data_IF_904060947757
#
_entry.id   IF_904060947757
#
_cell.length_a   1.000
_cell.length_b   1.000
_cell.length_c   1.000
_cell.angle_alpha   90.00
_cell.angle_beta   90.00
_cell.angle_gamma   90.00
#
_symmetry.space_group_name_H-M   'P 1'
#
loop_
_entity.id
_entity.type
_entity.pdbx_description
1 polymer ?
#
# COMPACT_ATOMS: atom_id res chain seq x y z
N UNK A 1 1.53 13.22 -2.25
CA UNK A 1 2.73 14.51 -2.52
C UNK A 1 3.79 13.44 -2.77
N UNK A 2 4.03 13.50 -3.85
CA UNK A 2 5.84 13.32 -4.12
C UNK A 2 6.59 13.88 -3.66
N UNK A 3 7.35 13.22 -3.14
CA UNK A 3 8.62 13.49 -2.22
C UNK A 3 9.04 15.13 -3.24
N UNK A 4 9.23 14.83 -4.19
CA UNK A 4 9.97 16.47 -4.89
C UNK A 4 8.83 17.60 -4.80
N UNK A 5 7.57 17.47 -4.62
CA UNK A 5 6.52 18.51 -3.91
C UNK A 5 7.01 18.86 -2.91
N UNK A 6 7.73 17.93 -1.76
CA UNK A 6 7.31 18.11 -0.19
C UNK A 6 8.88 18.65 -0.74
N UNK A 7 9.79 18.28 -0.88
CA UNK A 7 11.57 19.37 -1.15
C UNK A 7 11.17 20.37 -1.48
N UNK A 8 10.03 20.98 -2.65
CA UNK A 8 9.74 22.22 -3.29
C UNK A 8 9.31 23.08 -2.13
N UNK A 9 8.49 22.63 -1.20
CA UNK A 9 7.45 23.05 -0.47
C UNK A 9 8.42 23.32 0.71
N UNK A 10 8.88 22.60 1.38
CA UNK A 10 9.77 22.80 2.44
C UNK A 10 10.86 23.92 1.92
N UNK A 11 11.35 23.33 1.05
CA UNK A 11 12.85 24.80 0.37
C UNK A 11 12.17 25.76 0.40
N UNK A 12 10.76 26.38 -0.10
CA UNK A 12 10.21 27.35 -0.85
C UNK A 12 10.18 28.23 0.67
N UNK A 13 9.35 27.07 1.34
CA UNK A 13 9.26 28.01 3.11
C UNK A 13 10.50 28.14 4.22
N UNK A 14 11.44 27.02 3.86
CA UNK A 14 12.72 27.84 4.88
C UNK A 14 13.54 28.89 3.74
N UNK A 15 13.33 29.00 2.44
CA UNK A 15 13.98 30.22 1.66
C UNK A 15 13.18 31.61 2.28
N UNK A 16 11.90 31.51 2.15
CA UNK A 16 11.01 32.47 2.94
C UNK A 16 11.66 33.50 3.72
N UNK A 17 11.40 32.37 4.93
CA UNK A 17 11.76 32.31 6.34
C UNK A 17 13.43 32.90 6.36
N UNK A 18 14.05 32.33 5.72
CA UNK A 18 15.46 33.03 5.83
C UNK A 18 15.82 34.30 5.30
N UNK A 19 14.88 34.35 4.49
CA UNK A 19 15.26 35.57 3.39
C UNK A 19 16.34 35.61 2.42
N UNK A 20 16.26 33.92 1.99
CA UNK A 20 17.64 33.74 1.02
C UNK A 20 16.95 33.59 -0.89
N UNK A 21 17.51 33.70 -1.65
CA UNK A 21 17.95 34.07 -2.58
C UNK A 21 16.88 32.56 -3.17
N UNK A 22 15.92 32.13 -4.22
CA UNK A 22 15.31 30.80 -4.76
C UNK A 22 16.62 30.38 -5.75
N UNK A 23 17.19 28.93 -5.46
CA UNK A 23 17.89 28.24 -6.27
C UNK A 23 17.31 27.11 -7.06
N UNK A 24 17.40 26.61 -8.33
CA UNK A 24 17.29 26.30 -9.24
C UNK A 24 16.82 24.19 -8.84
N UNK A 25 17.66 23.71 -8.30
CA UNK A 25 17.70 22.11 -7.57
C UNK A 25 18.13 22.22 -6.46
N UNK A 26 17.66 21.72 -5.69
CA UNK A 26 17.45 21.67 -4.17
C UNK A 26 17.89 20.21 -3.81
N UNK A 27 19.46 20.56 -3.06
CA UNK A 27 20.16 19.07 -2.92
C UNK A 27 19.98 18.81 -1.13
N UNK A 28 20.08 17.31 -0.85
CA UNK A 28 20.05 16.90 0.87
C UNK A 28 20.82 17.92 1.74
N UNK A 29 22.33 18.24 1.09
CA UNK A 29 22.91 18.83 1.75
C UNK A 29 22.26 20.17 1.74
N UNK A 30 21.75 21.01 1.03
CA UNK A 30 21.28 22.09 0.90
C UNK A 30 20.18 22.33 1.86
N UNK A 31 19.26 21.55 1.72
CA UNK A 31 18.06 21.42 2.85
C UNK A 31 18.89 21.31 4.50
N UNK A 32 19.71 20.48 4.62
CA UNK A 32 20.04 20.41 5.65
C UNK A 32 21.30 21.76 6.51
N UNK A 33 21.90 22.29 5.90
CA UNK A 33 22.75 23.45 5.77
C UNK A 33 21.41 24.22 6.35
N UNK A 34 20.38 24.94 5.45
CA UNK A 34 19.29 25.42 6.11
C UNK A 34 18.39 25.47 7.28
N UNK A 35 18.19 24.29 7.11
CA UNK A 35 17.45 23.71 8.84
C UNK A 35 18.74 24.18 9.73
N UNK A 36 20.29 24.33 9.72
CA UNK A 36 21.16 24.46 10.72
C UNK A 36 21.27 26.28 11.30
N UNK A 37 20.64 26.76 10.35
CA UNK A 37 20.52 28.12 10.42
C UNK A 37 19.81 28.49 11.39
N UNK A 38 18.71 27.99 11.82
CA UNK A 38 17.50 28.25 12.56
C UNK A 38 18.07 27.78 14.29
N UNK A 39 19.34 26.95 14.24
CA UNK A 39 19.78 26.03 15.58
C UNK A 39 19.77 27.10 16.71
N UNK A 40 20.40 28.57 16.30
CA UNK A 40 20.87 30.10 17.11
C UNK A 40 19.15 30.68 17.03
N UNK A 41 18.05 30.58 16.46
CA UNK A 41 16.89 31.50 15.98
C UNK A 41 15.48 30.62 17.04
N UNK A 42 15.77 30.99 18.79
CA UNK A 42 15.13 30.27 18.99
C UNK A 42 13.56 30.74 19.29
N UNK A 43 13.15 32.12 18.45
CA UNK A 43 11.73 32.16 18.15
C UNK A 43 11.74 31.98 16.41
N UNK A 44 12.07 31.88 15.89
CA UNK A 44 11.90 30.64 14.36
C UNK A 44 11.91 29.24 14.54
N UNK A 45 12.72 28.61 15.67
CA UNK A 45 12.85 27.43 16.08
C UNK A 45 10.38 27.14 16.59
N UNK A 46 10.42 27.90 17.65
CA UNK A 46 9.49 27.85 18.23
C UNK A 46 8.13 27.85 17.28
N UNK A 47 8.09 29.17 16.33
CA UNK A 47 7.78 29.09 15.05
C UNK A 47 6.95 28.33 14.11
N UNK A 48 8.06 27.81 13.89
CA UNK A 48 8.25 27.00 12.66
C UNK A 48 8.23 25.57 12.60
N UNK A 49 8.53 25.10 13.75
CA UNK A 49 9.07 23.51 14.40
C UNK A 49 8.37 22.32 13.34
N UNK A 50 7.22 22.28 12.71
CA UNK A 50 7.18 21.97 12.63
C UNK A 50 7.65 21.43 10.82
N UNK A 51 7.33 22.61 10.52
CA UNK A 51 8.36 22.90 9.07
C UNK A 51 9.68 22.57 8.93
N UNK A 52 10.48 22.96 9.48
CA UNK A 52 11.94 22.64 10.35
C UNK A 52 11.86 21.25 10.33
N UNK A 53 10.75 20.01 11.20
CA UNK A 53 11.10 18.75 11.36
C UNK A 53 10.79 18.07 9.95
N UNK A 54 9.76 18.74 9.37
CA UNK A 54 9.70 18.19 7.62
C UNK A 54 11.22 18.40 6.89
N UNK A 55 11.83 19.48 7.11
CA UNK A 55 12.85 19.28 6.32
C UNK A 55 13.68 18.52 6.73
N UNK A 56 14.25 18.41 8.26
CA UNK A 56 14.85 17.50 8.36
C UNK A 56 15.08 16.25 8.11
N UNK A 57 13.48 15.62 8.20
CA UNK A 57 12.90 14.33 7.62
C UNK A 57 13.20 14.48 6.34
N UNK A 58 12.80 14.86 5.92
CA UNK A 58 12.94 15.73 3.83
C UNK A 58 14.76 15.02 3.84
N UNK A 59 15.82 15.98 4.30
CA UNK A 59 16.85 15.25 4.36
C UNK A 59 17.74 14.01 4.43
N UNK A 60 16.88 13.48 6.01
CA UNK A 60 17.47 12.30 6.15
C UNK A 60 16.63 11.07 5.04
N UNK A 61 15.60 11.40 4.78
CA UNK A 61 14.91 10.55 3.62
C UNK A 61 15.63 10.19 2.82
N UNK A 62 16.16 11.43 2.48
CA UNK A 62 16.91 11.94 1.00
C UNK A 62 18.41 10.64 0.98
N UNK A 63 18.59 10.96 2.03
CA UNK A 63 20.22 10.23 2.75
C UNK A 63 20.04 8.95 3.07
N UNK A 64 19.13 8.53 2.76
CA UNK A 64 18.82 7.19 3.55
C UNK A 64 19.47 6.46 2.07
N UNK A 65 19.97 4.85 2.55
CA UNK A 65 20.68 4.19 1.61
C UNK A 65 19.84 3.25 0.81
N UNK A 66 18.79 3.31 1.54
CA UNK A 66 17.47 2.33 0.94
C UNK A 66 16.45 2.98 -0.35
N UNK A 67 16.85 4.33 0.22
CA UNK A 67 15.85 5.57 -1.02
C UNK A 67 15.77 4.72 -2.45
N UNK A 68 17.08 4.43 -3.24
CA UNK A 68 16.82 3.69 -4.38
C UNK A 68 15.99 2.45 -4.80
N UNK A 69 16.28 2.09 -3.77
CA UNK A 69 15.72 0.81 -3.96
C UNK A 69 14.09 1.04 -3.72
N UNK A 70 13.85 1.62 -2.71
CA UNK A 70 12.33 2.14 -2.54
C UNK A 70 11.53 2.73 -3.95
N UNK A 71 12.32 3.45 -4.33
CA UNK A 71 12.16 4.11 -5.58
C UNK A 71 12.25 3.17 -7.03
N UNK A 72 12.88 2.05 -6.65
CA UNK A 72 13.11 1.04 -7.95
C UNK A 72 11.35 0.25 -7.55
N UNK A 73 11.21 -0.07 -6.27
CA UNK A 73 10.14 -1.27 -6.29
C UNK A 73 8.87 -0.47 -6.10
N UNK A 74 8.63 0.89 -6.63
CA UNK A 74 7.72 2.21 -6.35
C UNK A 74 7.53 1.95 -7.97
N UNK A 75 8.37 2.70 -8.48
CA UNK A 75 8.73 2.48 -10.47
C UNK A 75 7.73 0.88 -10.64
N UNK A 76 8.13 -0.54 -10.22
CA UNK A 76 8.22 -1.43 -10.54
C UNK A 76 6.60 -1.73 -10.18
N UNK A 77 5.63 -1.31 -9.09
CA UNK A 77 4.55 -1.39 -8.72
C UNK A 77 4.13 -0.75 -9.63
N UNK A 78 4.04 0.44 -10.02
CA UNK A 78 3.65 1.29 -11.24
C UNK A 78 3.55 0.75 -12.44
N UNK A 79 4.49 -0.05 -13.12
CA UNK A 79 4.82 -0.79 -14.27
C UNK A 79 3.54 -2.22 -14.06
N UNK A 80 3.88 -2.69 -12.73
CA UNK A 80 2.45 -3.73 -12.87
C UNK A 80 1.61 -3.12 -12.96
N UNK A 81 0.87 -2.26 -12.40
CA UNK A 81 -0.28 -1.97 -12.92
C UNK A 81 -0.81 -1.28 -13.90
N UNK A 82 -0.09 -0.85 -14.76
CA UNK A 82 -0.13 -0.35 -16.19
C UNK A 82 -0.41 -1.98 -17.03
N UNK A 83 0.84 -2.82 -16.37
CA UNK A 83 0.68 -4.38 -17.36
C UNK A 83 -0.77 -5.19 -16.78
N UNK A 84 -1.22 -4.83 -15.71
CA UNK A 84 -2.80 -5.42 -15.33
C UNK A 84 -3.76 -5.16 -16.37
N UNK A 85 -3.62 -3.63 -17.20
CA UNK A 85 -4.32 -3.98 -18.23
C UNK A 85 -4.40 -3.66 -19.38
N UNK A 86 -3.07 -4.12 -19.91
CA UNK A 86 -2.48 -4.45 -21.12
C UNK A 86 -2.02 -6.07 -21.04
N UNK A 87 -1.99 -6.87 -20.55
CA UNK A 87 -1.90 -8.23 -20.58
C UNK A 87 -2.37 -9.05 -19.24
N UNK A 88 -2.41 -10.72 -19.07
CA UNK A 88 -3.37 -11.68 -18.81
C UNK A 88 -2.32 -11.43 -17.60
N UNK A 89 -3.03 -11.77 -16.07
CA UNK A 89 -2.47 -12.00 -14.88
C UNK A 89 -1.06 -12.92 -14.67
N UNK A 90 -1.25 -13.99 -15.14
CA UNK A 90 0.13 -14.92 -15.29
C UNK A 90 1.16 -14.21 -16.05
N UNK A 91 0.83 -12.94 -17.31
CA UNK A 91 1.98 -12.17 -17.53
C UNK A 91 2.39 -11.50 -16.57
N UNK A 92 1.56 -10.86 -15.96
CA UNK A 92 2.17 -9.73 -15.07
C UNK A 92 3.02 -10.84 -13.79
N UNK A 93 2.22 -11.59 -13.29
CA UNK A 93 3.45 -12.60 -12.42
C UNK A 93 4.68 -12.75 -13.19
N UNK A 94 4.75 -13.39 -14.66
CA UNK A 94 6.09 -13.61 -15.08
C UNK A 94 7.11 -12.32 -15.06
N UNK A 95 6.29 -11.16 -14.78
CA UNK A 95 7.31 -10.37 -15.18
C UNK A 95 7.95 -10.11 -13.30
N UNK A 96 6.72 -9.99 -12.51
CA UNK A 96 7.93 -9.87 -11.16
C UNK A 96 8.84 -11.07 -10.81
N UNK A 97 8.59 -12.24 -10.92
CA UNK A 97 9.05 -13.51 -11.56
C UNK A 97 10.40 -13.07 -12.09
N UNK A 98 10.78 -12.37 -13.09
CA UNK A 98 12.07 -12.18 -13.81
C UNK A 98 13.31 -10.97 -12.54
N UNK A 99 12.10 -10.28 -11.58
CA UNK A 99 13.06 -9.70 -10.62
C UNK A 99 14.00 -10.87 -9.26
N UNK A 100 13.22 -11.97 -9.58
CA UNK A 100 13.21 -12.57 -8.52
C UNK A 100 14.20 -13.87 -9.03
N UNK A 101 14.01 -14.41 -10.29
CA UNK A 101 15.51 -14.91 -11.24
C UNK A 101 16.81 -14.05 -10.61
N UNK A 102 17.61 -14.19 -9.90
CA UNK A 102 18.96 -14.20 -10.08
C UNK A 102 19.89 -14.04 -11.68
N UNK A 103 19.82 -12.82 -12.17
CA UNK A 103 20.64 -12.54 -13.49
C UNK A 103 21.51 -13.35 -13.15
N UNK A 104 21.94 -14.12 -14.26
CA UNK A 104 23.65 -14.82 -14.23
C UNK A 104 24.02 -13.98 -14.41
N UNK A 105 25.28 -14.25 -13.77
CA UNK A 105 26.58 -13.40 -13.54
C UNK A 105 26.75 -13.08 -15.73
N UNK A 106 26.95 -12.27 -16.25
CA UNK A 106 27.14 -12.38 -17.22
C UNK A 106 28.73 -12.89 -17.74
N UNK A 107 28.80 -14.26 -18.19
CA UNK A 107 30.08 -14.95 -18.84
C UNK A 107 29.34 -15.56 -19.96
N UNK A 108 29.67 -15.00 -21.44
CA UNK A 108 29.99 -15.48 -22.66
C UNK A 108 28.32 -16.45 -23.51
N UNK A 109 28.80 -14.91 -24.39
CA UNK A 109 28.36 -14.61 -25.50
C UNK A 109 27.31 -15.70 -26.44
N UNK A 110 26.25 -15.03 -27.17
CA UNK A 110 25.40 -15.95 -27.79
C UNK A 110 23.91 -15.10 -27.56
N UNK A 111 24.04 -14.04 -28.55
CA UNK A 111 22.89 -13.51 -29.54
C UNK A 111 21.75 -13.08 -28.88
N UNK A 112 20.49 -12.18 -29.21
CA UNK A 112 19.60 -12.04 -29.25
C UNK A 112 18.64 -11.87 -28.14
N UNK A 113 18.29 -10.50 -27.78
CA UNK A 113 17.12 -9.85 -27.85
C UNK A 113 16.73 -8.41 -26.87
N UNK A 114 16.68 -7.60 -27.84
CA UNK A 114 16.52 -6.61 -26.99
C UNK A 114 15.18 -5.83 -26.20
N UNK A 115 15.97 -4.56 -25.31
CA UNK A 115 15.06 -4.17 -24.07
C UNK A 115 16.15 -4.35 -22.97
N UNK A 116 17.23 -4.64 -22.50
CA UNK A 116 17.52 -4.70 -21.28
C UNK A 116 17.42 -3.40 -19.99
N UNK A 117 16.73 -3.47 -19.58
CA UNK A 117 16.50 -2.47 -18.38
C UNK A 117 17.81 -2.36 -17.43
N UNK A 118 18.26 -1.20 -17.71
CA UNK A 118 19.79 -1.62 -17.56
C UNK A 118 20.58 -1.87 -16.14
N UNK A 119 21.82 -2.14 -16.25
CA UNK A 119 22.29 -2.44 -15.25
C UNK A 119 22.17 -2.00 -13.82
N UNK A 120 21.11 -2.48 -12.97
CA UNK A 120 21.21 -2.17 -11.42
C UNK A 120 22.08 -2.54 -10.95
N UNK A 121 22.98 -1.90 -9.68
CA UNK A 121 23.98 -3.06 -8.82
C UNK A 121 22.93 -3.44 -8.11
N UNK A 122 23.49 -4.22 -7.46
CA UNK A 122 23.24 -5.34 -6.48
C UNK A 122 22.29 -4.46 -5.03
N UNK A 123 21.87 -3.10 -4.98
CA UNK A 123 21.92 -2.57 -4.30
C UNK A 123 20.70 -1.82 -4.11
N UNK A 124 20.17 -2.11 -5.86
CA UNK A 124 18.66 -2.02 -5.85
C UNK A 124 17.69 -2.94 -6.27
N UNK A 125 17.95 -3.92 -5.99
CA UNK A 125 17.04 -5.29 -5.83
C UNK A 125 16.23 -4.83 -5.05
N UNK A 126 14.65 -5.42 -5.43
CA UNK A 126 14.02 -5.60 -3.69
C UNK A 126 13.86 -6.67 -2.65
N UNK A 127 14.18 -6.42 -2.17
CA UNK A 127 14.20 -7.49 -0.84
C UNK A 127 13.23 -8.28 -0.86
N UNK A 128 12.95 -9.46 0.06
CA UNK A 128 11.83 -10.44 0.08
C UNK A 128 10.69 -9.80 0.82
N UNK A 129 11.11 -9.27 1.66
CA UNK A 129 9.94 -8.03 2.50
C UNK A 129 9.13 -7.02 1.15
N UNK A 130 9.78 -6.71 0.57
CA UNK A 130 9.04 -5.85 -0.83
C UNK A 130 8.66 -6.66 -1.79
N UNK A 131 9.22 -7.86 -2.40
CA UNK A 131 8.45 -8.58 -2.91
C UNK A 131 6.93 -9.28 -2.42
N UNK A 132 7.00 -9.53 -1.19
CA UNK A 132 5.94 -10.33 -0.25
C UNK A 132 4.95 -9.05 -0.61
N UNK A 133 5.39 -7.55 -0.06
CA UNK A 133 4.28 -6.45 -0.42
C UNK A 133 3.78 -6.33 -1.78
N UNK A 134 4.98 -6.56 -2.65
CA UNK A 134 4.20 -6.44 -4.22
C UNK A 134 3.55 -7.38 -4.39
N UNK A 135 3.73 -8.31 -4.28
CA UNK A 135 2.39 -10.13 -4.24
C UNK A 135 1.13 -9.57 -3.45
N UNK A 136 1.05 -9.13 -2.15
CA UNK A 136 -0.16 -8.47 -1.67
C UNK A 136 -0.95 -7.61 -2.48
N UNK A 137 -0.04 -6.22 -2.71
CA UNK A 137 -0.46 -5.68 -3.74
C UNK A 137 -1.05 -6.14 -4.93
N UNK A 138 -0.44 -6.71 -5.81
CA UNK A 138 -0.99 -7.66 -6.74
C UNK A 138 -2.42 -8.48 -7.05
N UNK A 139 -2.19 -9.26 -5.94
CA UNK A 139 -3.38 -9.98 -5.44
C UNK A 139 -4.66 -9.32 -4.86
N UNK A 140 -3.94 -8.42 -4.48
CA UNK A 140 -5.44 -7.23 -4.34
C UNK A 140 -5.80 -6.29 -5.05
N UNK A 141 -5.24 -6.18 -6.12
CA UNK A 141 -5.79 -5.54 -7.39
C UNK A 141 -6.55 -6.98 -8.38
N UNK A 142 -6.50 -8.02 -8.38
CA UNK A 142 -7.30 -8.97 -9.42
C UNK A 142 -8.37 -8.57 -9.00
N UNK A 143 -9.36 -9.14 -10.04
CA UNK A 143 -11.29 -9.41 -10.12
C UNK A 143 -11.09 -10.32 -10.66
N UNK A 144 -12.23 -10.81 -10.36
CA UNK A 144 -13.30 -12.04 -10.89
C UNK A 144 -13.77 -11.69 -12.32
N UNK A 145 -12.61 -12.40 -13.03
CA UNK A 145 -13.10 -12.08 -15.05
C UNK A 145 -11.79 -13.00 -15.49
N UNK A 146 -11.43 -14.37 -15.07
CA UNK A 146 -10.64 -15.30 -15.58
C UNK A 146 -11.27 -16.84 -16.14
N UNK A 147 -10.74 -17.00 -17.15
CA UNK A 147 -10.99 -18.32 -17.94
C UNK A 147 -10.28 -19.53 -17.58
N UNK A 148 -11.19 -20.58 -17.65
CA UNK A 148 -10.51 -21.70 -17.46
C UNK A 148 -9.01 -21.88 -17.45
N UNK A 149 -8.47 -21.31 -19.05
CA UNK A 149 -7.10 -21.78 -19.62
C UNK A 149 -6.25 -21.11 -18.91
N UNK A 150 -6.91 -19.33 -17.97
CA UNK A 150 -6.18 -18.50 -17.75
C UNK A 150 -5.48 -19.14 -16.08
N UNK A 151 -6.49 -19.90 -15.56
CA UNK A 151 -6.05 -20.69 -14.29
C UNK A 151 -4.89 -21.38 -14.45
N UNK A 152 -4.78 -22.22 -15.22
CA UNK A 152 -4.03 -23.55 -15.34
C UNK A 152 -2.34 -22.68 -15.31
N UNK A 153 -2.57 -21.57 -16.29
CA UNK A 153 -0.75 -20.97 -16.78
C UNK A 153 -0.74 -20.30 -15.53
N UNK A 154 -1.56 -20.08 -14.74
CA UNK A 154 -1.59 -18.68 -13.75
C UNK A 154 -0.71 -19.65 -12.15
N UNK A 155 -1.43 -20.74 -11.89
CA UNK A 155 -0.96 -21.75 -11.18
C UNK A 155 0.10 -22.72 -11.05
N UNK A 156 0.42 -22.41 -12.88
CA UNK A 156 2.24 -22.77 -13.22
C UNK A 156 3.01 -22.20 -12.80
N UNK A 157 2.57 -20.61 -12.88
CA UNK A 157 3.45 -19.20 -12.84
C UNK A 157 4.09 -18.96 -11.29
N UNK A 158 2.83 -19.34 -10.53
CA UNK A 158 2.90 -19.30 -9.11
C UNK A 158 4.15 -20.47 -8.06
N UNK A 159 4.20 -21.72 -9.13
CA UNK A 159 4.89 -22.57 -8.40
C UNK A 159 5.72 -22.01 -8.65
N UNK A 160 6.34 -21.49 -9.73
CA UNK A 160 7.85 -20.67 -10.28
C UNK A 160 8.02 -19.81 -9.18
N UNK A 161 7.04 -18.90 -8.39
CA UNK A 161 7.04 -18.11 -7.76
C UNK A 161 7.83 -18.54 -6.42
N UNK A 162 6.66 -19.22 -6.40
CA UNK A 162 7.27 -20.28 -4.55
C UNK A 162 8.15 -20.25 -5.05
N UNK A 163 8.94 -21.39 -5.90
CA UNK A 163 10.09 -22.04 -5.87
C UNK A 163 11.10 -21.06 -5.87
N UNK A 164 10.98 -19.70 -6.51
CA UNK A 164 11.93 -18.51 -6.49
C UNK A 164 11.97 -17.34 -5.37
N UNK A 165 10.71 -17.43 -4.37
CA UNK A 165 10.76 -16.74 -3.17
C UNK A 165 11.35 -17.38 -2.50
N UNK A 166 11.20 -18.88 -2.14
CA UNK A 166 12.01 -19.82 -1.66
C UNK A 166 13.43 -20.16 -1.47
N UNK A 167 13.70 -19.46 -3.00
CA UNK A 167 15.89 -19.33 -3.05
C UNK A 167 15.90 -17.84 -2.89
N UNK A 168 14.95 -16.87 -2.66
CA UNK A 168 15.66 -15.53 -2.78
C UNK A 168 15.42 -15.62 -1.02
N UNK A 169 14.28 -15.95 -0.15
CA UNK A 169 14.24 -15.82 1.82
C UNK A 169 15.69 -17.09 1.69
N UNK A 170 15.83 -18.10 1.14
CA UNK A 170 17.25 -18.65 1.58
C UNK A 170 18.36 -18.81 1.61
N UNK A 171 18.17 -17.43 0.93
CA UNK A 171 19.43 -16.51 0.35
C UNK A 171 19.98 -15.22 1.22
N UNK A 172 19.22 -14.74 2.11
CA UNK A 172 18.91 -13.61 2.59
C UNK A 172 20.18 -14.29 3.90
N UNK A 173 20.66 -13.12 4.34
CA UNK A 173 22.39 -12.96 5.09
C UNK A 173 21.93 -12.54 6.35
N UNK A 174 20.31 -11.72 6.53
CA UNK A 174 19.89 -11.88 7.58
C UNK A 174 18.22 -11.71 7.45
N UNK A 175 17.45 -12.57 8.48
CA UNK A 175 16.08 -12.59 8.42
C UNK A 175 15.37 -11.56 9.27
N UNK A 176 14.63 -10.70 7.94
CA UNK A 176 13.49 -9.75 8.70
C UNK A 176 12.66 -10.43 9.96
N UNK A 177 12.28 -9.27 10.55
CA UNK A 177 10.89 -9.93 11.73
C UNK A 177 9.78 -9.90 10.50
N UNK A 178 9.35 -10.02 9.75
CA UNK A 178 8.18 -10.47 9.01
C UNK A 178 8.74 -12.47 8.46
N UNK A 179 9.83 -11.88 7.81
CA UNK A 179 10.29 -13.60 7.45
C UNK A 179 10.59 -14.51 8.63
N UNK A 180 11.25 -13.94 9.96
CA UNK A 180 11.16 -14.36 10.82
C UNK A 180 9.75 -15.12 11.55
N UNK A 181 8.66 -14.22 11.48
CA UNK A 181 7.43 -14.63 12.17
C UNK A 181 6.47 -15.55 10.92
N UNK A 182 7.08 -15.28 9.87
CA UNK A 182 6.55 -16.50 8.54
C UNK A 182 6.82 -17.41 8.07
N UNK A 183 8.21 -17.73 8.44
CA UNK A 183 9.08 -19.38 8.59
C UNK A 183 9.16 -19.90 9.78
N UNK A 184 8.92 -18.92 11.02
CA UNK A 184 8.61 -19.70 12.05
C UNK A 184 10.09 -19.95 12.96
N UNK A 185 10.85 -19.41 11.81
CA UNK A 185 12.69 -19.34 12.40
C UNK A 185 13.16 -18.40 13.14
N UNK A 186 13.76 -18.62 14.57
CA UNK A 186 14.99 -17.41 14.69
C UNK A 186 15.67 -16.72 14.59
N UNK A 187 16.59 -17.53 13.50
CA UNK A 187 17.81 -17.07 12.77
C UNK A 187 18.15 -18.09 11.64
N UNK A 188 18.86 -17.82 10.78
CA UNK A 188 19.07 -18.48 9.54
C UNK A 188 19.41 -19.94 9.40
N UNK A 189 20.04 -20.44 10.58
CA UNK A 189 20.54 -21.38 11.18
C UNK A 189 19.40 -22.65 10.92
N UNK A 190 18.20 -22.27 11.33
CA UNK A 190 17.33 -22.94 11.90
C UNK A 190 16.04 -22.87 10.44
N UNK A 191 16.60 -22.08 9.67
CA UNK A 191 15.83 -21.55 8.54
C UNK A 191 16.08 -22.90 7.16
N UNK A 192 15.56 -24.04 6.93
CA UNK A 192 15.75 -24.85 5.76
C UNK A 192 14.55 -24.94 4.54
N UNK A 193 15.33 -25.01 3.42
CA UNK A 193 14.52 -24.91 2.49
C UNK A 193 13.24 -25.60 1.92
N UNK A 194 13.22 -26.59 2.93
CA UNK A 194 11.51 -27.06 3.37
C UNK A 194 10.68 -26.01 4.12
N UNK A 195 11.25 -25.75 4.77
CA UNK A 195 10.43 -24.87 5.56
C UNK A 195 10.15 -23.53 5.08
N UNK A 196 11.20 -23.30 4.23
CA UNK A 196 10.56 -22.06 3.41
C UNK A 196 9.82 -22.00 2.40
N UNK A 197 9.98 -22.91 2.04
CA UNK A 197 9.01 -23.24 0.59
C UNK A 197 7.44 -23.49 1.42
N UNK A 198 7.59 -23.98 2.27
CA UNK A 198 6.30 -24.46 3.01
C UNK A 198 5.22 -23.37 3.51
N UNK A 199 6.23 -22.01 3.96
CA UNK A 199 5.77 -20.91 4.55
C UNK A 199 5.38 -19.93 3.13
N UNK A 200 6.10 -20.05 2.03
CA UNK A 200 5.74 -19.72 1.05
C UNK A 200 4.56 -19.81 0.43
N UNK A 201 4.28 -22.05 0.33
CA UNK A 201 3.22 -22.05 -0.21
C UNK A 201 1.99 -21.40 0.69
N UNK A 202 2.14 -21.55 1.99
CA UNK A 202 1.05 -20.42 3.11
C UNK A 202 0.90 -19.39 2.31
N UNK A 203 2.01 -18.69 2.09
CA UNK A 203 1.59 -17.08 1.16
C UNK A 203 0.51 -17.17 0.49
N UNK A 204 0.83 -18.13 -0.61
CA UNK A 204 0.46 -18.25 -2.20
C UNK A 204 -1.14 -18.51 -1.38
N UNK A 205 -1.63 -19.26 -0.63
CA UNK A 205 -2.63 -20.19 -0.29
C UNK A 205 -3.35 -18.70 0.06
N UNK A 206 -2.98 -18.02 1.05
CA UNK A 206 -3.51 -16.72 1.31
C UNK A 206 -3.99 -15.54 0.65
N UNK A 207 -2.73 -15.23 -0.77
CA UNK A 207 -2.76 -14.42 -1.50
C UNK A 207 -4.10 -14.55 -2.57
N UNK A 208 -4.72 -16.28 -2.77
CA UNK A 208 -5.64 -16.35 -3.47
C UNK A 208 -7.21 -16.28 -2.87
N UNK A 209 -6.87 -16.66 -1.57
CA UNK A 209 -7.91 -15.82 -0.63
C UNK A 209 -8.51 -14.46 -0.73
N UNK A 210 -6.72 -13.81 -0.20
CA UNK A 210 -7.30 -12.14 -1.18
C UNK A 210 -8.02 -11.48 -2.01
N UNK A 211 -7.58 -12.65 -3.38
CA UNK A 211 -8.06 -12.18 -4.77
C UNK A 211 -9.99 -11.77 -4.39
N UNK A 212 -10.18 -12.78 -3.76
CA UNK A 212 -11.92 -13.15 -3.35
C UNK A 212 -12.22 -12.23 -2.39
N UNK A 213 -11.57 -11.61 -1.67
CA UNK A 213 -11.70 -11.64 -0.32
C UNK A 213 -12.92 -10.00 -0.54
N UNK A 214 -13.59 -9.48 -1.77
CA UNK A 214 -14.56 -8.40 -2.06
C UNK A 214 -15.57 -9.14 -2.95
N UNK A 215 -15.79 -10.28 -2.88
CA UNK A 215 -16.77 -11.14 -3.98
C UNK A 215 -18.47 -10.52 -3.66
N UNK A 216 -18.23 -10.76 -2.06
CA UNK A 216 -19.48 -10.43 -1.55
C UNK A 216 -19.81 -8.86 -1.27
N UNK A 217 -19.17 -8.36 -1.76
CA UNK A 217 -19.34 -6.74 -2.26
C UNK A 217 -20.34 -6.41 -3.29
N UNK A 218 -21.35 -5.57 -4.13
CA UNK A 218 -21.86 -5.45 -4.94
C UNK A 218 -21.76 -4.24 -5.76
N UNK A 219 -21.04 -3.16 -5.13
CA UNK A 219 -20.49 -2.02 -6.01
C UNK A 219 -19.29 -2.00 -5.45
N UNK A 220 -18.76 -2.24 -4.20
CA UNK A 220 -17.22 -1.76 -3.96
C UNK A 220 -16.23 -3.01 -3.88
N UNK A 221 -16.61 -4.32 -5.41
CA UNK A 221 -15.73 -4.96 -5.87
C UNK A 221 -14.13 -4.91 -5.97
N UNK A 222 -14.07 -4.10 -7.13
CA UNK A 222 -12.85 -3.78 -7.64
C UNK A 222 -12.24 -2.50 -6.89
N UNK A 223 -10.76 -2.67 -6.56
CA UNK A 223 -9.75 -1.35 -6.05
C UNK A 223 -9.11 -1.08 -7.75
N UNK A 224 -9.34 -1.59 -8.59
CA UNK A 224 -8.68 -1.43 -10.05
C UNK A 224 -9.56 -0.94 -11.21
N UNK A 225 -8.85 0.38 -11.42
CA UNK A 225 -9.39 0.60 -13.06
C UNK A 225 -8.63 0.45 -13.40
N UNK A 226 -9.22 -0.47 -15.11
CA UNK A 226 -8.40 -0.32 -16.25
C UNK A 226 -7.98 0.94 -17.17
N UNK A 227 -7.29 0.89 -17.75
CA UNK A 227 -7.08 1.93 -19.16
C UNK A 227 -8.12 1.84 -19.79
N UNK A 228 -8.83 2.85 -20.12
CA UNK A 228 -9.18 3.43 -21.16
C UNK A 228 -9.19 4.00 -22.15
N UNK A 229 -8.08 3.30 -22.35
CA UNK A 229 -6.80 4.79 -23.65
C UNK A 229 -7.13 6.15 -23.89
N UNK A 230 -7.28 6.33 -22.99
CA UNK A 230 -7.41 8.32 -22.90
C UNK A 230 -6.69 9.01 -20.99
N UNK A 231 -7.09 7.69 -20.27
CA UNK A 231 -6.33 7.49 -18.36
C UNK A 231 -5.96 6.34 -18.20
N UNK A 232 -4.55 6.04 -18.13
CA UNK A 232 -3.80 4.86 -17.49
C UNK A 232 -4.67 4.11 -16.10
N UNK A 233 -3.82 3.47 -16.27
CA UNK A 233 -4.53 2.16 -15.19
C UNK A 233 -4.50 3.08 -13.79
N UNK A 234 -5.40 2.45 -13.16
CA UNK A 234 -5.29 2.87 -11.99
C UNK A 234 -5.90 2.40 -10.49
N UNK A 235 -5.11 2.49 -9.49
CA UNK A 235 -5.72 2.02 -8.72
C UNK A 235 -6.38 3.17 -7.27
N UNK A 236 -7.86 2.64 -7.47
CA UNK A 236 -8.79 3.79 -6.26
C UNK A 236 -8.60 2.62 -5.51
N UNK A 237 -8.36 3.24 -4.08
CA UNK A 237 -8.10 2.37 -2.70
C UNK A 237 -9.86 2.45 -2.28
N UNK A 238 -10.22 1.16 -1.70
CA UNK A 238 -11.46 1.05 -0.93
C UNK A 238 -12.12 2.06 -0.14
N UNK A 239 -10.96 2.53 0.61
CA UNK A 239 -11.79 3.21 1.41
C UNK A 239 -12.05 4.85 0.91
N UNK A 240 -11.22 5.02 0.04
CA UNK A 240 -11.90 6.24 -1.17
C UNK A 240 -13.17 5.56 -1.71
N UNK A 241 -13.23 4.59 -2.44
CA UNK A 241 -14.51 4.60 -2.57
C UNK A 241 -15.68 4.68 -1.61
N UNK A 242 -15.62 4.11 -0.34
CA UNK A 242 -16.88 4.15 0.93
C UNK A 242 -17.22 5.47 1.02
N UNK A 243 -16.21 6.71 1.35
CA UNK A 243 -16.29 8.11 1.48
C UNK A 243 -16.76 8.61 0.56
N UNK A 244 -16.90 8.19 -1.05
CA UNK A 244 -17.32 8.79 -1.76
C UNK A 244 -18.75 8.73 -2.05
N UNK A 245 -18.98 7.41 -1.88
CA UNK A 245 -20.21 6.65 -1.31
C UNK A 245 -20.68 7.86 -0.20
N UNK A 246 -20.47 7.85 0.61
CA UNK A 246 -20.43 8.36 1.86
C UNK A 246 -20.90 9.81 1.55
N UNK A 247 -20.47 10.84 1.02
CA UNK A 247 -20.24 12.20 0.91
C UNK A 247 -20.75 12.69 -0.35
N UNK A 248 -21.44 11.11 -1.19
CA UNK A 248 -22.02 11.60 -2.64
C UNK A 248 -23.31 12.84 -2.73
N UNK A 249 -23.25 13.73 -3.46
CA UNK A 249 -24.67 14.33 -3.82
C UNK A 249 -25.73 14.00 -3.67
N UNK A 250 -26.38 12.94 -4.16
CA UNK A 250 -27.28 12.45 -4.90
C UNK A 250 -27.97 11.55 -3.69
N UNK A 251 -26.70 11.06 -2.39
CA UNK A 251 -27.22 9.82 -1.31
C UNK A 251 -27.61 8.54 -2.57
N UNK A 252 -27.31 7.85 -2.95
CA UNK A 252 -27.14 6.37 -3.66
C UNK A 252 -28.14 5.62 -2.11
N UNK A 253 -28.74 4.86 -2.50
CA UNK A 253 -28.83 3.55 -1.29
C UNK A 253 -27.59 2.58 -1.78
N UNK A 254 -26.91 2.59 -0.92
CA UNK A 254 -25.13 1.85 -1.37
C UNK A 254 -25.78 0.09 -0.38
N UNK A 255 -25.90 -0.66 -1.83
CA UNK A 255 -26.56 -2.03 -0.69
C UNK A 255 -24.76 -2.62 0.21
N UNK A 256 -23.96 -1.70 -0.37
CA UNK A 256 -22.66 -2.34 0.81
C UNK A 256 -22.30 -1.95 2.09
N UNK A 257 -23.19 -0.64 2.19
CA UNK A 257 -23.31 0.09 3.31
C UNK A 257 -24.28 -0.01 4.47
N UNK A 258 -24.08 -0.90 5.47
CA UNK A 258 -25.31 -1.49 6.35
C UNK A 258 -25.33 -0.26 7.26
N UNK A 259 -26.48 -0.42 7.07
CA UNK A 259 -26.82 0.61 8.90
C UNK A 259 -27.15 -0.53 9.83
N UNK A 260 -26.51 -0.44 10.88
CA UNK A 260 -27.00 -1.07 12.04
C UNK A 260 -27.40 -0.21 12.93
N UNK A 261 -28.53 -0.64 13.35
CA UNK A 261 -29.43 0.41 14.31
C UNK A 261 -28.84 -1.03 15.69
N UNK A 262 -28.29 -0.02 16.83
CA UNK A 262 -27.79 -0.96 17.98
C UNK A 262 -28.99 -1.05 18.98
N UNK A 263 -30.35 -1.84 18.38
CA UNK A 263 -31.21 -1.32 19.67
C UNK A 263 -31.76 -3.31 19.74
N UNK A 264 -31.82 -3.90 20.84
CA UNK A 264 -32.95 -4.48 21.32
C UNK A 264 -34.27 -4.90 20.72
N UNK A 265 -34.83 -3.73 20.10
CA UNK A 265 -36.12 -3.21 19.75
C UNK A 265 -36.03 -3.40 18.40
N UNK A 266 -34.87 -3.70 17.36
CA UNK A 266 -35.45 -4.37 16.19
C UNK A 266 -35.98 -5.50 15.34
N UNK A 267 -35.75 -6.65 16.77
CA UNK A 267 -36.32 -7.88 16.65
C UNK A 267 -37.86 -7.88 17.33
N UNK A 268 -38.14 -6.80 17.64
CA UNK A 268 -39.69 -6.20 17.68
C UNK A 268 -40.17 -5.55 16.49
N UNK A 269 -39.02 -4.86 15.96
CA UNK A 269 -39.86 -4.16 14.72
C UNK A 269 -40.04 -4.67 13.28
N UNK A 270 -39.30 -5.55 13.55
CA UNK A 270 -39.02 -6.77 12.32
C UNK A 270 -41.00 -7.00 11.34
N UNK A 271 -41.57 -7.14 12.98
CA UNK A 271 -42.89 -7.50 12.74
C UNK A 271 -43.83 -6.39 12.53
N UNK A 272 -43.82 -5.00 12.91
CA UNK A 272 -44.60 -3.76 12.31
C UNK A 272 -43.88 -3.05 11.32
N UNK A 273 -42.65 -2.89 11.21
CA UNK A 273 -41.85 -2.34 10.43
C UNK A 273 -42.05 -2.70 8.41
N UNK A 274 -43.17 -3.38 7.95
CA UNK A 274 -43.24 -3.64 6.72
C UNK A 274 -44.14 -2.61 6.17
N UNK A 275 -44.69 -1.49 6.52
CA UNK A 275 -45.60 -0.45 6.61
C UNK A 275 -45.17 1.17 6.35
N UNK A 276 -43.74 1.34 7.13
CA UNK A 276 -42.98 2.46 7.03
C UNK A 276 -42.23 2.34 6.24
N UNK A 277 -41.67 3.39 5.14
CA UNK A 277 -40.25 3.66 4.69
C UNK A 277 -39.63 4.76 5.29
N UNK A 278 -39.11 4.43 6.73
CA UNK A 278 -38.96 5.15 7.63
C UNK A 278 -37.31 5.64 7.05
N UNK A 279 -37.14 6.56 6.70
CA UNK A 279 -35.53 7.07 6.04
C UNK A 279 -34.39 6.51 7.03
N UNK A 280 -33.23 5.76 6.74
CA UNK A 280 -32.59 5.48 7.61
C UNK A 280 -31.58 6.55 7.73
N UNK A 281 -30.75 6.88 8.57
CA UNK A 281 -30.02 8.23 9.33
C UNK A 281 -28.42 7.79 8.11
N UNK A 282 -28.27 9.07 7.40
CA UNK A 282 -27.34 8.87 6.62
C UNK A 282 -26.22 9.18 7.45
N UNK A 283 -24.76 9.14 7.14
CA UNK A 283 -24.07 8.96 7.61
C UNK A 283 -23.52 10.75 7.40
N UNK A 284 -23.91 11.46 6.01
CA UNK A 284 -23.32 12.95 5.83
C UNK A 284 -24.80 13.42 6.33
N UNK A 285 -25.74 12.88 6.88
CA UNK A 285 -26.77 13.99 7.82
C UNK A 285 -26.10 14.51 9.20
N UNK A 286 -24.79 14.54 9.35
CA UNK A 286 -24.18 14.80 10.64
C UNK A 286 -22.92 15.24 10.30
N UNK A 287 -22.41 16.34 11.00
CA UNK A 287 -21.42 17.01 11.10
C UNK A 287 -20.44 16.61 11.89
N UNK A 288 -20.37 15.35 12.42
CA UNK A 288 -19.48 14.56 13.18
C UNK A 288 -19.22 13.53 12.52
N UNK A 289 -18.28 12.78 11.86
CA UNK A 289 -18.16 11.12 11.34
C UNK A 289 -17.15 10.98 12.36
N UNK A 290 -17.50 9.42 12.74
CA UNK A 290 -16.48 8.82 13.32
C UNK A 290 -16.41 7.28 12.47
N UNK A 291 -15.28 6.99 11.97
CA UNK A 291 -14.02 6.64 11.12
C UNK A 291 -13.73 5.45 11.92
N UNK A 292 -13.71 4.19 12.27
CA UNK A 292 -12.99 3.32 12.70
C UNK A 292 -12.92 1.63 12.08
N UNK A 293 -11.27 2.20 11.60
CA UNK A 293 -10.67 1.39 10.61
C UNK A 293 -9.92 0.03 11.59
N UNK A 294 -10.38 -1.32 11.56
CA UNK A 294 -10.22 -2.36 12.06
C UNK A 294 -8.58 -2.72 10.97
N UNK A 295 -8.10 -3.53 11.60
CA UNK A 295 -6.69 -4.20 11.29
C UNK A 295 -5.37 -2.93 10.82
N UNK A 296 -5.98 -1.50 10.99
CA UNK A 296 -4.60 -0.12 11.18
C UNK A 296 -5.36 0.65 10.33
N UNK A 297 -4.64 1.85 10.23
CA UNK A 297 -4.54 2.40 9.01
C UNK A 297 -2.91 3.11 9.21
N UNK A 298 -3.21 3.47 7.39
CA UNK A 298 -1.43 3.87 6.99
C UNK A 298 -1.91 5.76 7.15
N UNK A 299 -0.93 6.38 6.99
CA UNK A 299 -0.28 7.61 6.93
C UNK A 299 -1.21 8.03 5.25
N UNK A 300 -0.83 7.03 4.82
CA UNK A 300 -1.19 7.71 3.00
C UNK A 300 -3.04 7.34 2.90
N UNK A 301 -3.90 6.70 4.06
CA UNK A 301 -4.72 6.83 4.33
C UNK A 301 -5.24 7.63 4.67
N UNK A 302 -4.92 8.17 5.92
CA UNK A 302 -5.03 9.21 6.75
C UNK A 302 -4.98 10.87 5.93
N UNK A 303 -4.29 10.62 5.12
CA UNK A 303 -4.29 11.80 4.24
C UNK A 303 -4.92 11.91 2.93
N UNK A 304 -5.67 10.24 3.07
CA UNK A 304 -6.51 10.35 1.72
C UNK A 304 -7.78 10.36 2.31
N UNK A 305 -8.10 10.34 3.32
CA UNK A 305 -9.34 10.44 4.21
C UNK A 305 -9.48 11.95 4.03
N UNK A 306 -8.44 13.08 4.33
CA UNK A 306 -8.48 14.24 5.12
C UNK A 306 -8.71 15.03 3.64
N UNK A 307 -8.16 14.78 2.13
CA UNK A 307 -8.27 15.02 1.01
C UNK A 307 -9.91 14.84 0.51
N UNK A 308 -10.22 13.81 0.45
CA UNK A 308 -12.07 13.58 -0.05
C UNK A 308 -12.66 14.16 0.70
N UNK A 309 -12.65 14.28 2.37
CA UNK A 309 -13.81 14.77 3.35
C UNK A 309 -13.74 16.23 2.80
N UNK A 310 -12.68 16.96 2.36
CA UNK A 310 -12.40 18.19 1.79
C UNK A 310 -12.76 18.73 0.41
N UNK A 311 -12.81 17.48 -0.51
CA UNK A 311 -13.60 18.26 -1.61
C UNK A 311 -14.65 17.94 -1.73
N UNK A 312 -15.16 17.11 -0.90
CA UNK A 312 -16.79 16.27 -1.57
C UNK A 312 -17.74 17.40 -0.23
N UNK A 313 -17.30 17.55 0.74
CA UNK A 313 -18.50 18.10 2.33
C UNK A 313 -17.40 19.09 2.95
N UNK A 314 -16.72 20.32 2.99
CA UNK A 314 -16.42 21.10 3.57
C UNK A 314 -16.82 21.42 5.03
N UNK A 315 -16.07 21.23 6.23
CA UNK A 315 -16.89 21.64 7.34
C UNK A 315 -17.68 20.38 8.26
N UNK A 316 -17.13 19.28 7.28
CA UNK A 316 -17.71 18.33 8.34
C UNK A 316 -16.31 17.56 8.75
N UNK A 317 -16.63 17.22 10.28
CA UNK A 317 -15.51 16.73 11.29
C UNK A 317 -15.41 15.57 11.20
N UNK A 318 -13.76 14.81 11.04
CA UNK A 318 -14.16 13.43 10.74
C UNK A 318 -13.19 13.34 11.98
N UNK A 319 -13.45 11.84 12.73
CA UNK A 319 -12.75 11.81 14.03
C UNK A 319 -12.30 9.92 12.66
N UNK A 320 -11.08 10.24 12.48
CA UNK A 320 -10.76 8.69 12.45
C UNK A 320 -9.59 7.74 14.01
N UNK A 321 -9.95 6.88 14.15
CA UNK A 321 -9.94 5.69 15.14
C UNK A 321 -9.73 4.81 14.26
N UNK A 322 -8.33 3.76 14.98
CA UNK A 322 -7.58 2.61 14.18
C UNK A 322 -7.43 1.72 15.37
N UNK A 323 -7.11 0.57 15.35
CA UNK A 323 -6.70 -0.35 15.71
C UNK A 323 -4.97 -0.47 16.32
N UNK A 324 -3.99 0.35 14.88
CA UNK A 324 -2.94 0.47 14.61
C UNK A 324 -2.63 1.50 13.52
N UNK A 325 -1.36 2.38 13.76
CA UNK A 325 -0.99 3.06 13.03
C UNK A 325 0.52 1.70 11.90
N UNK A 326 0.10 1.99 10.02
CA UNK A 326 0.60 0.83 10.13
C UNK A 326 1.36 1.30 8.69
N UNK A 327 3.14 0.41 8.70
CA UNK A 327 4.04 0.66 7.56
C UNK A 327 3.43 -0.11 6.59
N UNK A 328 3.98 -0.05 5.65
CA UNK A 328 3.70 -0.86 4.13
C UNK A 328 4.27 -2.60 4.73
N UNK A 329 5.15 -2.98 5.44
CA UNK A 329 5.62 -4.39 5.24
C UNK A 329 4.49 -4.94 6.54
N UNK A 330 3.96 -4.01 7.68
CA UNK A 330 3.14 -4.69 8.24
C UNK A 330 1.83 -5.04 8.09
N UNK A 331 1.59 -4.83 6.44
CA UNK A 331 0.27 -5.51 5.86
C UNK A 331 0.47 -7.17 5.67
N UNK A 332 1.63 -7.63 4.85
CA UNK A 332 1.83 -8.80 5.04
C UNK A 332 2.13 -9.60 6.15
N UNK A 333 2.29 -8.87 7.09
CA UNK A 333 3.04 -9.29 9.03
C UNK A 333 1.22 -9.68 9.21
N UNK A 334 0.34 -8.82 9.10
CA UNK A 334 -1.01 -9.10 9.45
C UNK A 334 -1.22 -9.90 8.45
N UNK A 335 -1.26 -10.19 7.60
CA UNK A 335 -2.17 -11.11 6.71
C UNK A 335 -1.09 -12.19 6.35
N UNK A 336 -0.34 -12.65 6.85
CA UNK A 336 0.52 -14.10 6.88
C UNK A 336 1.06 -14.55 7.99
N UNK A 337 0.37 -14.04 9.06
CA UNK A 337 1.52 -13.65 10.76
C UNK A 337 0.08 -14.30 11.83
N UNK A 338 -1.00 -13.75 11.26
CA UNK A 338 -1.92 -13.40 12.53
C UNK A 338 -2.83 -14.53 12.38
N UNK A 339 -3.44 -14.81 13.76
CA UNK A 339 -4.30 -16.42 13.66
C UNK A 339 -5.58 -15.59 13.79
N UNK A 340 -6.24 -15.56 12.46
CA UNK A 340 -7.31 -14.80 12.24
C UNK A 340 -8.83 -15.02 12.78
N UNK A 341 -9.22 -16.10 13.42
CA UNK A 341 -10.18 -16.36 14.13
C UNK A 341 -9.61 -16.11 15.95
N UNK A 342 -8.49 -15.24 16.11
CA UNK A 342 -8.13 -15.05 17.49
C UNK A 342 -7.76 -13.90 17.19
N UNK A 343 -8.41 -12.63 17.65
CA UNK A 343 -8.50 -11.46 17.60
C UNK A 343 -7.15 -11.06 18.82
N UNK A 344 -5.76 -10.58 18.46
CA UNK A 344 -4.87 -9.99 18.92
C UNK A 344 -5.04 -8.46 19.64
N UNK A 345 -6.01 -8.69 20.80
CA UNK A 345 -6.24 -8.03 21.86
C UNK A 345 -4.84 -7.67 22.55
N UNK A 346 -4.17 -7.24 22.36
CA UNK A 346 -3.19 -7.18 23.42
C UNK A 346 -3.10 -6.26 24.32
N UNK A 347 -3.43 -7.34 25.74
CA UNK A 347 -3.75 -7.54 26.94
C UNK A 347 -2.14 -7.69 27.58
#
# INVERSE_FOLDING_TARGET
MTLNRLIRNVYYFLMSVLSLPLSGRVTPEQLYSYVQLFKSNWGALESHCGVIQLGLATAQTLHHPTLPRWDACLAFERLLLQALGDSDFAGVLRQLLSLMKPRAAKGEEGSSSVYSLGSRSGEEECGPDELLVLLVYLYSLVGEAQTADDEEEEEKVERELIGALTLVITRETELSPLLQKLTGCGSIEELTMERAHTAVEGVFDTLRELSHARDHLKQLKSVYTASDGVHQAMYRPFLRQVLEEIFHPDRPESPDIEHMSGSLTDMLKTGFSMFMKVSRPHPSDHALLFLFLVGGVTPSELRLIREVVSAHKPGTQVLVLSTRLLRPTDVPELLFTTQRLVPDIGV
#
